data_IF_954877921826
#
_entry.id   IF_954877921826
#
_cell.length_a   1.000
_cell.length_b   1.000
_cell.length_c   1.000
_cell.angle_alpha   90.00
_cell.angle_beta   90.00
_cell.angle_gamma   90.00
#
_symmetry.space_group_name_H-M   'P 1'
#
loop_
_entity.id
_entity.type
_entity.pdbx_description
1 polymer ?
#
# COMPACT_ATOMS: atom_id res chain seq x y z
N UNK A 1 20.21 -71.81 29.29
CA UNK A 1 21.29 -70.53 29.98
C UNK A 1 20.95 -69.66 28.29
N UNK A 2 19.90 -69.30 28.52
CA UNK A 2 19.96 -68.38 27.37
C UNK A 2 19.74 -66.89 27.61
N UNK A 3 20.44 -65.84 26.97
CA UNK A 3 21.07 -64.55 26.92
C UNK A 3 20.42 -63.63 26.31
N UNK A 4 19.54 -62.67 27.25
CA UNK A 4 18.35 -61.32 26.57
C UNK A 4 19.42 -60.47 25.99
N UNK A 5 19.55 -59.74 24.92
CA UNK A 5 20.14 -58.66 24.51
C UNK A 5 19.06 -57.45 24.63
N UNK A 6 19.05 -56.55 25.46
CA UNK A 6 18.39 -55.73 25.17
C UNK A 6 19.12 -54.72 24.29
N UNK A 7 17.97 -54.36 23.27
CA UNK A 7 18.29 -53.19 22.53
C UNK A 7 17.64 -51.91 23.10
N UNK A 8 19.04 -50.84 23.20
CA UNK A 8 18.55 -49.12 23.51
C UNK A 8 18.49 -48.44 22.19
N UNK A 9 16.94 -48.33 21.96
CA UNK A 9 16.82 -47.35 20.93
C UNK A 9 17.13 -45.94 21.44
N UNK A 10 17.85 -45.05 20.85
CA UNK A 10 18.40 -43.51 21.38
C UNK A 10 17.52 -43.08 20.32
N UNK A 11 16.80 -42.37 20.55
CA UNK A 11 15.64 -41.48 19.91
C UNK A 11 16.83 -39.87 19.87
N UNK A 12 16.98 -39.56 18.58
CA UNK A 12 17.33 -38.59 18.46
C UNK A 12 16.24 -37.58 18.15
N UNK A 13 15.47 -36.58 18.58
CA UNK A 13 14.70 -35.76 18.88
C UNK A 13 15.82 -34.22 18.55
N UNK A 14 16.28 -34.67 16.35
CA UNK A 14 16.10 -33.45 16.03
C UNK A 14 15.38 -32.01 16.17
N UNK A 15 15.81 -31.23 17.13
CA UNK A 15 14.98 -30.07 17.12
C UNK A 15 15.82 -29.41 15.90
N UNK A 16 14.41 -28.88 15.12
CA UNK A 16 14.80 -27.85 13.84
C UNK A 16 14.80 -26.74 14.44
N UNK A 17 16.34 -26.60 14.44
CA UNK A 17 16.34 -24.66 14.85
C UNK A 17 15.98 -24.35 13.59
N UNK A 18 15.01 -23.49 13.53
CA UNK A 18 14.74 -22.43 12.70
C UNK A 18 15.54 -21.42 12.44
N UNK A 19 16.75 -21.70 11.81
CA UNK A 19 17.59 -20.04 10.81
C UNK A 19 16.76 -19.06 11.06
N UNK A 20 17.40 -17.47 11.23
CA UNK A 20 16.46 -16.41 11.02
C UNK A 20 16.85 -16.41 9.60
N UNK A 21 15.11 -16.97 9.08
CA UNK A 21 15.06 -16.37 7.44
C UNK A 21 15.70 -15.11 7.10
N UNK A 22 16.99 -14.98 6.54
CA UNK A 22 17.48 -13.63 6.23
C UNK A 22 16.70 -13.67 4.72
N UNK A 23 15.64 -13.02 4.27
CA UNK A 23 14.56 -12.24 3.64
C UNK A 23 15.78 -11.91 2.33
N UNK A 24 15.23 -12.74 1.13
CA UNK A 24 16.42 -11.79 -0.13
C UNK A 24 16.12 -10.40 -0.25
N UNK A 25 16.97 -9.91 -0.68
CA UNK A 25 16.24 -8.45 -1.76
C UNK A 25 15.07 -8.53 -2.54
N UNK A 26 14.79 -9.81 -3.18
CA UNK A 26 13.57 -10.04 -4.10
C UNK A 26 12.55 -9.98 -3.15
N UNK A 27 12.93 -10.91 -1.83
CA UNK A 27 11.72 -11.25 -1.25
C UNK A 27 10.87 -9.76 -0.44
N UNK A 28 11.94 -8.96 -0.04
CA UNK A 28 11.95 -7.49 0.37
C UNK A 28 10.83 -6.63 -0.67
N UNK A 29 11.51 -7.33 -1.97
CA UNK A 29 10.92 -5.45 -2.72
C UNK A 29 9.47 -6.65 -3.02
N UNK A 30 8.90 -7.84 -3.14
CA UNK A 30 7.45 -8.77 -3.43
C UNK A 30 6.80 -8.12 -2.49
N UNK A 31 7.37 -7.72 -0.66
CA UNK A 31 6.56 -7.45 0.62
C UNK A 31 6.42 -5.87 0.28
N UNK A 32 7.22 -5.15 -0.45
CA UNK A 32 7.34 -3.62 -0.42
C UNK A 32 5.76 -3.88 -1.67
N UNK A 33 5.41 -4.21 -2.59
CA UNK A 33 5.18 -3.84 -4.07
C UNK A 33 4.11 -4.45 -3.46
N UNK A 34 3.74 -5.68 -2.03
CA UNK A 34 2.29 -6.11 -1.71
C UNK A 34 1.60 -5.24 -1.31
N UNK A 35 2.44 -4.59 -0.01
CA UNK A 35 2.02 -3.47 1.18
C UNK A 35 1.52 -1.93 -0.23
N UNK A 36 2.02 -1.70 -0.88
CA UNK A 36 1.71 -0.77 -1.98
C UNK A 36 0.39 -1.28 -2.51
N UNK A 37 -0.19 -2.68 -2.98
CA UNK A 37 -1.17 -2.90 -3.56
C UNK A 37 -2.26 -2.58 -2.03
N UNK A 38 -1.94 -2.99 -0.86
CA UNK A 38 -3.11 -3.41 0.03
C UNK A 38 -3.31 -1.65 0.75
N UNK A 39 -2.45 -0.95 0.27
CA UNK A 39 -2.79 0.41 0.77
C UNK A 39 -3.76 1.08 -0.43
N UNK A 40 -3.30 0.64 -1.86
CA UNK A 40 -4.37 1.18 -2.91
C UNK A 40 -6.03 0.32 -2.39
N UNK A 41 -5.69 -0.81 -2.18
CA UNK A 41 -7.27 -1.82 -2.07
C UNK A 41 -7.58 -1.29 -0.79
N UNK A 42 -7.40 -1.21 -0.11
CA UNK A 42 -8.09 -0.28 1.32
C UNK A 42 -8.47 0.60 1.25
N UNK A 43 -7.48 1.65 0.39
CA UNK A 43 -7.99 2.92 0.05
C UNK A 43 -9.50 2.95 -1.45
N UNK A 44 -9.27 2.35 -2.07
CA UNK A 44 -10.62 1.91 -2.78
C UNK A 44 -11.04 1.38 -2.56
N UNK A 45 -11.76 0.78 -1.45
CA UNK A 45 -13.11 0.04 -0.58
C UNK A 45 -13.29 0.65 0.38
N UNK A 46 -12.26 1.74 1.17
CA UNK A 46 -12.46 2.71 2.07
C UNK A 46 -12.93 1.95 3.10
N UNK A 47 -11.50 0.92 3.53
CA UNK A 47 -11.36 0.23 4.55
C UNK A 47 -10.36 1.02 5.58
N UNK A 48 -10.69 1.62 6.44
CA UNK A 48 -9.70 2.79 7.14
C UNK A 48 -8.62 2.00 8.19
N UNK A 49 -9.41 0.84 8.44
CA UNK A 49 -8.14 -0.01 9.19
C UNK A 49 -7.09 -0.42 8.54
N UNK A 50 -7.71 -0.93 7.30
CA UNK A 50 -6.65 -1.83 6.36
C UNK A 50 -5.56 -0.87 5.63
N UNK A 51 -6.41 0.63 5.66
CA UNK A 51 -5.75 1.99 4.95
C UNK A 51 -4.07 2.21 6.19
N UNK A 52 -5.03 2.36 7.37
CA UNK A 52 -3.86 2.45 8.09
C UNK A 52 -3.38 1.12 8.71
N UNK A 53 -3.43 0.06 8.91
CA UNK A 53 -2.66 -0.77 9.54
C UNK A 53 -0.90 -1.16 8.47
N UNK A 54 -1.16 -0.55 7.10
CA UNK A 54 0.09 -0.54 6.44
C UNK A 54 1.19 0.88 7.10
N UNK A 55 1.25 1.60 8.12
CA UNK A 55 1.80 2.62 8.13
C UNK A 55 2.44 2.40 9.30
N UNK A 56 3.47 2.55 10.08
CA UNK A 56 4.37 2.86 10.90
C UNK A 56 3.22 3.77 12.21
N UNK A 57 3.21 3.48 13.10
CA UNK A 57 3.03 4.52 14.06
C UNK A 57 2.98 6.10 14.47
N UNK A 58 4.41 6.41 13.77
CA UNK A 58 4.76 7.68 13.72
C UNK A 58 4.95 7.80 12.33
N UNK A 59 4.19 7.32 11.35
CA UNK A 59 4.20 7.70 9.70
C UNK A 59 3.69 9.26 9.73
N UNK A 60 4.08 9.55 8.12
CA UNK A 60 3.32 10.53 7.94
C UNK A 60 3.00 10.06 6.41
N UNK A 61 2.02 10.50 6.30
CA UNK A 61 0.99 10.49 5.07
C UNK A 61 0.91 12.17 4.78
N UNK A 62 2.20 12.82 2.93
CA UNK A 62 1.93 14.25 2.44
C UNK A 62 1.36 13.74 1.87
N UNK A 63 0.08 14.78 1.37
CA UNK A 63 -0.75 14.58 0.10
C UNK A 63 -1.06 16.14 -0.09
N UNK A 64 -2.22 16.58 -0.87
CA UNK A 64 -2.51 17.57 -1.77
C UNK A 64 -3.03 18.72 -0.50
N UNK A 65 -3.50 18.49 0.73
CA UNK A 65 -3.80 19.34 1.86
C UNK A 65 -2.94 19.39 2.97
N UNK A 66 -1.16 18.72 2.88
CA UNK A 66 -0.78 18.85 3.75
C UNK A 66 -0.09 17.51 4.62
N UNK A 67 0.23 17.41 5.78
CA UNK A 67 0.44 16.31 6.31
C UNK A 67 -0.62 15.87 7.26
N UNK A 68 -0.38 14.50 7.30
CA UNK A 68 -1.37 13.75 8.53
C UNK A 68 -0.47 12.75 8.90
N UNK A 69 -0.37 13.30 10.15
CA UNK A 69 0.59 12.45 11.16
C UNK A 69 0.24 11.64 11.85
N UNK A 70 1.22 9.93 12.07
CA UNK A 70 0.55 9.13 13.10
C UNK A 70 -0.60 8.22 12.54
N UNK A 71 -0.37 7.13 12.82
CA UNK A 71 -1.29 6.22 12.26
C UNK A 71 -2.68 6.76 12.50
N UNK A 72 -3.20 6.47 14.01
CA UNK A 72 -4.01 6.89 14.53
C UNK A 72 -5.10 8.35 13.70
N UNK A 73 -3.70 9.13 13.23
CA UNK A 73 -4.74 10.57 12.62
C UNK A 73 -4.85 9.81 10.91
N UNK A 74 -4.01 9.37 10.16
CA UNK A 74 -4.15 8.56 9.05
C UNK A 74 -5.43 7.64 9.22
N UNK A 75 -6.00 6.93 9.64
CA UNK A 75 -7.24 6.07 10.24
C UNK A 75 -8.39 7.02 10.07
N UNK A 76 -8.47 8.15 10.97
CA UNK A 76 -9.64 8.66 11.05
C UNK A 76 -9.69 10.16 10.06
N UNK A 77 -8.12 10.00 9.33
CA UNK A 77 -8.58 10.54 7.69
C UNK A 77 -8.99 9.87 6.82
N UNK A 78 -8.83 8.74 6.62
CA UNK A 78 -9.43 7.67 6.04
C UNK A 78 -10.99 7.77 6.41
N UNK A 79 -11.20 7.16 7.62
CA UNK A 79 -12.50 7.29 7.80
C UNK A 79 -13.58 8.50 8.20
N UNK A 80 -12.88 9.68 7.39
CA UNK A 80 -13.87 10.85 7.72
C UNK A 80 -14.17 10.81 6.28
N UNK A 81 -14.04 10.12 5.54
CA UNK A 81 -14.79 10.31 4.16
C UNK A 81 -13.63 11.46 3.27
N UNK A 82 -12.90 12.73 4.06
CA UNK A 82 -12.50 13.49 3.18
C UNK A 82 -11.69 13.13 2.35
N UNK A 83 -11.20 11.91 1.30
CA UNK A 83 -10.96 11.55 0.12
C UNK A 83 -11.89 10.80 -0.27
N UNK A 84 -12.90 10.62 -0.05
CA UNK A 84 -14.42 9.75 -1.09
C UNK A 84 -14.76 10.48 -2.16
N UNK A 85 -13.46 10.01 -3.32
CA UNK A 85 -14.19 10.52 -4.64
C UNK A 85 -15.18 10.14 -4.92
N UNK A 86 -16.11 8.91 -4.43
CA UNK A 86 -17.57 8.91 -5.02
C UNK A 86 -18.16 10.01 -4.70
N UNK A 87 -17.92 11.03 -3.31
CA UNK A 87 -18.87 12.36 -3.42
C UNK A 87 -18.44 13.42 -3.99
N UNK A 88 -17.63 13.37 -5.08
CA UNK A 88 -17.33 14.04 -6.23
C UNK A 88 -18.42 14.38 -7.35
N UNK A 89 -19.22 14.66 -7.43
CA UNK A 89 -20.72 15.23 -8.25
C UNK A 89 -20.39 14.05 -9.43
N UNK A 90 -20.25 13.23 -9.51
CA UNK A 90 -21.20 11.88 -10.73
C UNK A 90 -22.60 12.42 -10.18
N UNK A 91 -23.47 12.43 -11.16
CA UNK A 91 -25.04 12.01 -11.40
C UNK A 91 -24.90 10.58 -11.00
N UNK A 92 -25.74 9.87 -10.09
CA UNK A 92 -26.52 8.48 -10.18
C UNK A 92 -27.07 8.83 -11.20
N UNK A 93 -26.69 7.17 -12.00
CA UNK A 93 -27.04 6.78 -13.09
C UNK A 93 -27.80 5.74 -12.48
N UNK A 94 -29.29 5.42 -13.26
CA UNK A 94 -29.80 3.82 -12.50
C UNK A 94 -29.33 2.81 -12.98
N UNK A 95 -29.40 1.64 -12.20
CA UNK A 95 -29.23 0.63 -12.97
C UNK A 95 -30.87 -0.12 -13.74
N UNK A 96 -30.54 -1.31 -14.20
CA UNK A 96 -31.98 -1.64 -15.20
C UNK A 96 -33.34 -2.01 -13.82
N UNK A 97 -32.66 -2.21 -12.65
CA UNK A 97 -33.69 -2.53 -11.41
C UNK A 97 -33.95 -1.51 -10.58
N UNK A 98 -33.68 -0.38 -10.95
CA UNK A 98 -33.87 1.04 -10.60
C UNK A 98 -33.16 1.59 -9.25
N UNK A 99 -31.84 0.77 -8.78
CA UNK A 99 -31.59 1.88 -7.81
C UNK A 99 -30.58 2.53 -8.44
N UNK A 100 -29.42 3.16 -7.79
CA UNK A 100 -28.40 3.59 -8.07
C UNK A 100 -27.19 2.91 -8.45
N UNK A 101 -26.99 3.53 -9.71
CA UNK A 101 -25.32 2.71 -9.83
C UNK A 101 -24.20 2.86 -9.26
N UNK A 102 -23.19 2.33 -8.37
CA UNK A 102 -21.98 3.00 -7.70
C UNK A 102 -21.03 3.47 -8.33
N UNK A 103 -21.19 4.77 -8.12
CA UNK A 103 -20.00 5.28 -8.25
C UNK A 103 -18.69 4.54 -7.71
N UNK A 104 -17.47 3.98 -8.68
CA UNK A 104 -16.62 3.23 -8.05
C UNK A 104 -15.40 4.34 -8.94
N UNK A 105 -14.31 4.57 -7.46
CA UNK A 105 -12.74 4.95 -8.17
C UNK A 105 -11.89 3.21 -7.97
N UNK A 106 -10.44 3.37 -8.71
CA UNK A 106 -9.47 2.19 -8.50
C UNK A 106 -8.71 3.80 -9.06
N UNK A 107 -7.77 2.68 -8.50
CA UNK A 107 -6.24 3.12 -8.54
C UNK A 107 -5.28 1.94 -8.61
N UNK A 108 -4.69 2.48 -9.98
CA UNK A 108 -3.35 1.67 -10.52
C UNK A 108 -2.07 2.15 -9.99
N UNK A 109 -0.94 1.25 -9.78
CA UNK A 109 -0.25 1.85 -9.50
C UNK A 109 1.20 0.85 -10.55
N UNK A 110 1.94 1.72 -11.24
CA UNK A 110 2.89 1.04 -11.79
C UNK A 110 4.46 1.33 -11.62
N UNK A 111 5.27 1.62 -12.30
CA UNK A 111 6.43 1.62 -13.03
C UNK A 111 7.38 1.94 -11.69
N UNK A 112 7.13 1.02 -10.21
CA UNK A 112 7.56 0.78 -8.85
C UNK A 112 9.80 0.71 -9.18
N UNK A 113 10.23 1.15 -9.02
CA UNK A 113 11.60 1.36 -8.72
C UNK A 113 11.52 1.20 -7.43
N UNK A 114 12.20 0.63 -6.35
CA UNK A 114 12.11 0.42 -5.12
C UNK A 114 13.78 0.03 -4.54
N UNK A 115 14.65 0.96 -4.08
CA UNK A 115 15.88 1.26 -3.57
C UNK A 115 15.62 0.27 -2.07
N UNK A 116 16.19 -0.80 -1.75
CA UNK A 116 16.29 -1.75 -0.55
C UNK A 116 17.99 -1.26 0.27
N UNK A 117 17.85 -1.02 1.58
CA UNK A 117 19.18 -1.00 2.20
C UNK A 117 18.85 -0.82 3.44
N UNK A 118 19.03 -2.34 3.92
CA UNK A 118 18.91 -3.42 5.05
C UNK A 118 17.25 -3.60 5.52
N UNK A 119 16.67 -2.36 6.39
CA UNK A 119 15.70 -2.62 7.14
C UNK A 119 14.62 -0.86 6.69
N UNK A 120 15.26 -0.39 5.56
CA UNK A 120 14.91 0.31 4.84
C UNK A 120 14.64 0.67 3.60
N UNK A 121 14.07 0.95 3.17
CA UNK A 121 13.74 1.59 1.41
C UNK A 121 13.26 2.46 1.33
N UNK A 122 13.50 3.13 0.00
CA UNK A 122 12.74 3.84 -0.49
C UNK A 122 12.20 3.73 -1.98
N UNK A 123 10.92 3.95 -2.37
CA UNK A 123 10.35 3.65 -3.47
C UNK A 123 9.95 5.00 -4.68
N UNK A 124 9.65 4.82 -5.58
CA UNK A 124 9.32 5.82 -6.42
C UNK A 124 8.15 4.85 -7.61
N UNK A 125 7.17 5.48 -7.71
CA UNK A 125 6.08 4.91 -8.33
C UNK A 125 5.55 5.84 -9.35
N UNK A 126 4.98 5.10 -10.23
CA UNK A 126 3.39 6.02 -11.20
C UNK A 126 2.18 5.66 -10.20
N UNK A 127 1.03 6.36 -9.79
CA UNK A 127 -0.02 6.62 -9.87
C UNK A 127 -1.37 7.09 -10.85
N UNK A 128 -2.42 6.60 -11.29
CA UNK A 128 -2.85 6.83 -11.52
C UNK A 128 -4.51 6.51 -11.30
N UNK A 129 -5.68 7.30 -10.92
CA UNK A 129 -7.24 6.51 -10.76
C UNK A 129 -7.99 6.65 -11.96
N UNK A 130 -8.85 5.70 -12.09
CA UNK A 130 -10.02 5.83 -13.06
C UNK A 130 -11.82 5.79 -12.19
N UNK A 131 -12.45 6.74 -12.45
CA UNK A 131 -13.82 6.10 -12.56
C UNK A 131 -14.47 5.97 -13.31
N UNK A 132 -15.78 5.13 -12.77
CA UNK A 132 -16.77 4.77 -13.61
C UNK A 132 -17.59 5.87 -13.55
N UNK A 133 -17.74 6.70 -14.65
CA UNK A 133 -19.18 7.72 -14.82
C UNK A 133 -20.13 7.03 -14.88
N UNK A 134 -20.91 7.07 -13.70
CA UNK A 134 -22.26 6.46 -13.84
C UNK A 134 -22.59 7.27 -14.65
N UNK A 135 -23.49 7.82 -14.77
CA UNK A 135 -24.39 9.22 -16.01
C UNK A 135 -23.48 8.66 -17.17
N UNK A 136 -23.10 8.57 -17.62
CA UNK A 136 -22.54 8.24 -19.12
C UNK A 136 -21.81 6.48 -19.38
N UNK A 137 -21.96 5.63 -18.26
CA UNK A 137 -21.36 4.57 -18.59
C UNK A 137 -20.12 4.80 -19.10
N UNK A 138 -19.22 5.85 -18.66
CA UNK A 138 -18.12 5.69 -18.97
C UNK A 138 -16.54 5.86 -18.14
N UNK A 139 -15.65 5.63 -18.52
CA UNK A 139 -14.60 5.18 -17.54
C UNK A 139 -13.83 6.73 -18.16
N UNK A 140 -13.57 6.96 -16.86
CA UNK A 140 -13.15 8.36 -16.73
C UNK A 140 -10.98 8.35 -15.90
N UNK A 141 -10.80 8.81 -16.70
CA UNK A 141 -9.13 9.27 -15.58
C UNK A 141 -9.18 10.13 -14.77
N UNK A 142 -9.17 10.60 -13.72
CA UNK A 142 -9.21 11.47 -12.93
C UNK A 142 -8.43 12.01 -12.57
N UNK A 143 -7.24 11.48 -12.31
CA UNK A 143 -6.15 12.11 -11.87
C UNK A 143 -5.10 10.94 -11.76
N UNK A 144 -3.45 12.07 -12.30
CA UNK A 144 -1.99 10.38 -12.20
C UNK A 144 -1.05 11.84 -11.28
N UNK A 145 -0.33 10.99 -10.58
CA UNK A 145 0.88 11.68 -10.63
C UNK A 145 1.76 10.47 -10.38
N UNK A 146 2.72 10.77 -9.32
CA UNK A 146 3.78 9.71 -8.20
C UNK A 146 3.71 9.68 -7.12
N UNK A 147 4.13 8.60 -6.79
CA UNK A 147 4.76 8.52 -5.26
C UNK A 147 6.05 8.64 -4.70
N UNK A 148 6.91 8.95 -3.80
CA UNK A 148 7.82 9.07 -2.59
C UNK A 148 7.75 8.51 -1.90
N UNK A 149 7.99 7.31 -1.48
CA UNK A 149 7.70 6.48 -0.13
C UNK A 149 8.96 6.67 0.64
N UNK A 150 9.20 5.94 1.71
CA UNK A 150 9.72 5.71 2.64
C UNK A 150 9.13 4.36 3.21
N UNK A 151 9.85 3.41 3.11
CA UNK A 151 9.95 1.96 3.59
C UNK A 151 10.82 1.79 4.88
N UNK A 152 10.41 1.30 6.13
CA UNK A 152 10.79 0.93 7.29
C UNK A 152 10.58 -0.65 7.45
N UNK A 153 11.17 -1.83 7.60
CA UNK A 153 10.80 -2.74 8.54
C UNK A 153 10.61 -3.16 9.86
N UNK A 154 10.24 -3.57 10.15
CA UNK A 154 9.91 -4.32 11.74
C UNK A 154 9.10 -5.81 11.98
N UNK A 155 9.72 -6.26 12.95
CA UNK A 155 9.22 -7.86 12.74
C UNK A 155 9.60 -8.30 11.69
N UNK A 156 10.16 -8.95 10.74
CA UNK A 156 9.90 -8.87 9.28
C UNK A 156 8.97 -8.71 8.43
N UNK A 157 8.78 -7.46 8.79
CA UNK A 157 7.27 -6.92 7.84
C UNK A 157 7.43 -5.29 7.51
N UNK A 158 7.01 -5.12 6.55
CA UNK A 158 7.28 -3.45 5.83
C UNK A 158 6.22 -2.58 6.12
N UNK A 159 6.98 -1.41 6.20
CA UNK A 159 5.35 -0.39 6.55
C UNK A 159 6.18 0.88 5.71
N UNK A 160 5.11 1.37 5.53
CA UNK A 160 5.15 3.02 5.18
C UNK A 160 5.15 3.79 6.36
N UNK A 161 6.90 4.52 6.34
CA UNK A 161 7.20 5.29 7.31
C UNK A 161 6.90 6.80 6.57
N UNK A 162 6.71 6.92 5.20
CA UNK A 162 6.34 8.32 4.83
C UNK A 162 5.69 8.10 3.30
N UNK A 163 4.41 8.31 3.56
CA UNK A 163 3.89 8.45 1.94
C UNK A 163 3.70 9.67 1.23
N UNK A 164 4.40 10.11 0.16
CA UNK A 164 4.61 11.48 -0.70
C UNK A 164 3.77 11.47 -1.48
N UNK A 165 2.45 11.87 -1.84
CA UNK A 165 2.05 11.98 -3.26
C UNK A 165 1.58 13.03 -3.79
N UNK A 166 2.27 13.08 -5.10
CA UNK A 166 2.34 13.87 -5.78
C UNK A 166 1.03 13.75 -6.97
N UNK A 167 0.50 15.04 -7.41
CA UNK A 167 -0.53 15.12 -8.31
C UNK A 167 -0.11 15.90 -9.51
N UNK A 168 -0.12 15.17 -10.89
CA UNK A 168 0.17 16.59 -11.71
C UNK A 168 -1.29 17.10 -12.09
N UNK A 169 -2.48 16.52 -11.81
CA UNK A 169 -3.81 17.55 -12.18
C UNK A 169 -4.08 18.55 -10.81
N UNK A 170 -3.01 19.07 -9.93
CA UNK A 170 -3.18 19.50 -9.17
C UNK A 170 -2.46 20.38 -9.05
N UNK A 171 -2.71 22.05 -9.09
CA UNK A 171 -1.62 22.98 -9.25
C UNK A 171 -0.66 23.17 -8.08
N UNK A 172 -0.69 22.66 -6.89
CA UNK A 172 0.39 22.67 -5.68
C UNK A 172 0.61 21.58 -5.79
N UNK A 173 0.84 20.44 -6.15
CA UNK A 173 1.37 19.23 -5.99
C UNK A 173 2.06 18.40 -7.03
N UNK A 174 1.83 18.99 -7.92
CA UNK A 174 2.66 18.64 -9.51
C UNK A 174 4.41 18.83 -9.48
N UNK A 175 4.74 17.85 -10.10
CA UNK A 175 6.58 17.72 -10.04
C UNK A 175 7.28 17.92 -11.50
N UNK A 176 6.51 18.28 -12.85
CA UNK A 176 6.37 18.27 -13.56
C UNK A 176 7.92 19.19 -14.01
N UNK A 177 8.35 19.76 -13.41
CA UNK A 177 9.35 20.74 -13.57
C UNK A 177 10.59 20.61 -12.56
N UNK A 178 10.46 19.29 -11.77
CA UNK A 178 11.57 18.64 -11.03
C UNK A 178 11.87 17.64 -12.03
N UNK A 179 13.86 17.44 -11.02
CA UNK A 179 14.38 16.58 -11.82
C UNK A 179 14.49 14.94 -11.72
N UNK A 180 14.57 14.87 -12.32
CA UNK A 180 14.41 12.76 -11.96
C UNK A 180 13.66 12.54 -10.69
N UNK A 181 13.45 12.02 -9.96
CA UNK A 181 13.37 11.72 -8.51
C UNK A 181 14.65 10.47 -8.16
N UNK A 182 15.18 9.70 -9.73
CA UNK A 182 16.04 8.82 -8.86
C UNK A 182 17.55 9.35 -9.49
N UNK A 183 17.85 10.91 -9.63
CA UNK A 183 18.88 11.32 -9.58
C UNK A 183 19.13 11.92 -8.34
N UNK A 184 20.15 11.50 -7.65
CA UNK A 184 20.72 12.03 -6.61
C UNK A 184 22.20 12.57 -6.40
#
# INVERSE_FOLDING_TARGET
MTKSLLFSALLLLGGCAQLPQHTTAEADRAAIIDLQHRYVLAMDFFDADGYAAVFTEDAVLDWARGEVKGRAAIREFMASGTYDLRKMNFQPAKTPDGRDWPSTVRHIVTNQVIEINGNTARGISYWMNYANNADRRKIELLSFGSWDDQFVKYGGKWYFKRHTIYNETSPTRFIADKPNPLNH
#
